data_IF_718238789632
#
_entry.id   IF_718238789632
#
_cell.length_a   1.000
_cell.length_b   1.000
_cell.length_c   1.000
_cell.angle_alpha   90.00
_cell.angle_beta   90.00
_cell.angle_gamma   90.00
#
_symmetry.space_group_name_H-M   'P 1'
#
loop_
_entity.id
_entity.type
_entity.pdbx_description
1 polymer ?
#
# COMPACT_ATOMS: atom_id res chain seq x y z
N UNK A 1 4.96 30.04 -12.38
CA UNK A 1 5.71 28.86 -11.44
C UNK A 1 5.26 27.91 -11.93
N UNK A 2 6.59 27.00 -12.51
CA UNK A 2 6.39 25.59 -12.82
C UNK A 2 5.55 25.02 -11.83
N UNK A 3 4.63 24.24 -12.11
CA UNK A 3 3.77 23.49 -11.19
C UNK A 3 4.26 22.29 -11.08
N UNK A 4 5.04 21.78 -9.99
CA UNK A 4 5.83 20.66 -9.51
C UNK A 4 4.63 19.63 -9.77
N UNK A 5 3.55 19.35 -10.00
CA UNK A 5 2.82 18.21 -10.29
C UNK A 5 2.38 17.15 -8.75
N UNK A 6 3.50 18.05 -8.09
CA UNK A 6 3.49 16.58 -6.19
C UNK A 6 2.43 16.89 -5.60
N UNK A 7 1.26 16.07 -4.92
CA UNK A 7 0.39 16.13 -4.24
C UNK A 7 0.99 16.03 -2.54
N UNK A 8 0.71 16.99 -1.76
CA UNK A 8 0.99 17.47 -0.03
C UNK A 8 -0.56 16.76 0.47
N UNK A 9 0.13 16.02 1.82
CA UNK A 9 -1.13 16.27 2.36
C UNK A 9 -1.24 17.23 3.10
N UNK A 10 -2.52 17.19 3.16
CA UNK A 10 -3.00 18.80 4.20
C UNK A 10 -3.39 18.97 5.54
N UNK A 11 -3.99 17.78 5.26
CA UNK A 11 -4.26 16.99 6.75
C UNK A 11 -3.16 16.55 7.84
N UNK A 12 -3.45 16.53 9.17
CA UNK A 12 -2.09 16.48 9.79
C UNK A 12 -0.84 16.82 10.05
N UNK A 13 -0.86 18.73 10.21
CA UNK A 13 0.09 19.42 9.64
C UNK A 13 1.26 19.16 8.57
N UNK A 14 0.73 18.58 7.51
CA UNK A 14 1.30 18.09 6.28
C UNK A 14 1.95 16.73 6.69
N UNK A 15 2.25 16.04 7.48
CA UNK A 15 2.84 15.00 7.94
C UNK A 15 2.27 13.38 7.37
N UNK A 16 2.71 12.50 7.01
CA UNK A 16 1.88 11.48 6.39
C UNK A 16 1.01 10.65 7.20
N UNK A 17 -0.95 9.98 6.98
CA UNK A 17 -0.98 9.74 8.14
C UNK A 17 -0.11 8.49 8.30
N UNK A 18 -0.34 7.96 9.42
CA UNK A 18 -0.09 6.75 10.04
C UNK A 18 -1.45 5.88 10.09
N UNK A 19 -1.27 4.77 9.85
CA UNK A 19 -2.15 3.43 9.68
C UNK A 19 -1.55 2.19 9.93
N UNK A 20 -2.06 1.90 11.53
CA UNK A 20 -1.74 1.10 11.63
C UNK A 20 -2.95 -0.69 11.83
N UNK A 21 -2.20 -1.52 11.08
CA UNK A 21 -3.25 -2.74 11.25
C UNK A 21 -2.72 -4.06 11.29
N UNK A 22 -2.99 -5.01 12.22
CA UNK A 22 -2.56 -6.20 13.02
C UNK A 22 -3.69 -7.49 12.11
N UNK A 23 -3.22 -8.29 12.18
CA UNK A 23 -3.50 -9.83 11.53
C UNK A 23 -2.99 -11.22 11.91
N UNK A 24 -3.60 -11.76 12.26
CA UNK A 24 -3.32 -13.65 12.72
C UNK A 24 -4.32 -14.47 11.94
N UNK A 25 -3.20 -15.29 11.27
CA UNK A 25 -3.63 -16.46 10.33
C UNK A 25 -3.06 -17.44 10.89
N UNK A 26 -3.96 -18.77 11.52
CA UNK A 26 -3.50 -19.85 11.69
C UNK A 26 -3.76 -20.91 10.64
N UNK A 27 -3.24 -21.63 9.95
CA UNK A 27 -3.19 -22.56 9.18
C UNK A 27 -3.47 -24.29 10.10
N UNK A 28 -4.21 -24.39 10.14
CA UNK A 28 -4.43 -26.10 10.41
C UNK A 28 -4.36 -27.24 9.75
N UNK A 29 -4.06 -27.20 8.76
CA UNK A 29 -3.28 -28.28 7.60
C UNK A 29 -1.95 -27.94 7.47
N UNK A 30 -1.32 -29.32 8.43
CA UNK A 30 0.20 -29.25 8.45
C UNK A 30 0.92 -29.32 6.58
N UNK A 31 0.55 -30.07 5.76
CA UNK A 31 0.67 -30.05 4.37
C UNK A 31 0.64 -28.60 3.54
N UNK A 32 0.05 -27.40 4.09
CA UNK A 32 0.27 -26.42 3.86
C UNK A 32 1.52 -25.37 3.99
N UNK A 33 2.37 -26.52 4.94
CA UNK A 33 3.47 -25.33 5.53
C UNK A 33 4.33 -26.37 4.70
N UNK A 34 4.62 -25.68 3.03
CA UNK A 34 5.82 -25.78 2.26
C UNK A 34 6.22 -24.60 2.00
N UNK A 35 7.49 -24.52 1.22
CA UNK A 35 8.20 -23.42 0.46
C UNK A 35 7.54 -23.46 -0.85
N UNK A 36 6.97 -22.08 -1.08
CA UNK A 36 6.14 -21.65 -2.31
C UNK A 36 4.66 -21.89 -2.06
N UNK A 37 4.53 -21.92 -1.31
CA UNK A 37 2.92 -22.35 -1.27
C UNK A 37 2.49 -20.94 -0.58
N UNK A 38 1.57 -20.54 -1.45
CA UNK A 38 1.19 -18.89 -1.98
C UNK A 38 0.08 -18.94 -1.00
N UNK A 39 -0.16 -17.96 -0.32
CA UNK A 39 -1.80 -17.33 0.46
C UNK A 39 -2.59 -16.13 -0.25
N UNK A 40 -2.94 -16.27 -1.27
CA UNK A 40 -3.67 -15.00 -1.75
C UNK A 40 -4.54 -14.38 -1.11
N UNK A 41 -4.48 -13.18 -0.92
CA UNK A 41 -5.70 -11.93 -0.29
C UNK A 41 -6.05 -12.93 0.76
N UNK A 42 -4.80 -13.34 1.99
CA UNK A 42 -5.32 -13.75 3.43
C UNK A 42 -6.31 -12.24 4.02
N UNK A 43 -5.59 -11.14 4.17
CA UNK A 43 -6.15 -9.72 4.74
C UNK A 43 -6.43 -9.33 4.12
N UNK A 44 -7.84 -8.56 4.13
CA UNK A 44 -8.41 -6.88 3.45
C UNK A 44 -8.35 -6.02 5.07
N UNK A 45 -8.02 -5.36 4.88
CA UNK A 45 -7.42 -4.16 6.38
C UNK A 45 -8.20 -2.68 5.28
N UNK A 46 -9.25 -2.52 6.06
CA UNK A 46 -9.69 -0.79 5.37
C UNK A 46 -9.63 0.42 6.77
N UNK A 47 -9.08 1.10 6.62
CA UNK A 47 -8.53 2.56 7.69
C UNK A 47 -9.75 3.60 7.99
N UNK A 48 -10.69 2.76 6.86
CA UNK A 48 -11.75 4.19 6.79
C UNK A 48 -11.64 5.79 6.93
N UNK A 49 -10.47 6.09 6.91
CA UNK A 49 -9.94 7.18 6.87
C UNK A 49 -10.44 7.82 5.28
N UNK A 50 -10.78 9.41 5.58
CA UNK A 50 -10.67 9.96 4.47
C UNK A 50 -9.62 11.24 4.53
N UNK A 51 -8.70 11.23 3.88
CA UNK A 51 -7.12 11.59 3.58
C UNK A 51 -7.55 13.04 3.10
N UNK A 52 -7.49 13.95 3.04
CA UNK A 52 -7.07 15.52 2.73
C UNK A 52 -5.95 16.01 1.74
N UNK A 53 -5.63 15.95 0.87
CA UNK A 53 -4.52 16.28 -0.28
C UNK A 53 -4.90 17.62 -1.29
N UNK A 54 -4.07 18.34 -1.13
CA UNK A 54 -3.80 19.35 -2.19
C UNK A 54 -2.70 19.09 -3.09
N UNK A 55 -2.77 19.29 -4.33
CA UNK A 55 -1.51 19.34 -5.47
C UNK A 55 -1.27 20.29 -5.93
N UNK A 56 -0.18 20.55 -6.22
CA UNK A 56 0.59 21.73 -6.52
C UNK A 56 0.16 21.41 -8.49
N UNK A 57 -0.67 22.56 -9.21
CA UNK A 57 -1.28 22.35 -10.19
C UNK A 57 -1.81 23.64 -10.60
N UNK A 58 -0.97 23.98 -11.99
CA UNK A 58 -1.87 25.21 -12.36
C UNK A 58 -2.70 24.92 -12.76
N UNK A 59 -3.28 24.11 -13.32
CA UNK A 59 -4.95 23.64 -13.47
C UNK A 59 -5.26 22.90 -12.75
N UNK A 60 -6.54 22.83 -11.91
CA UNK A 60 -7.27 21.53 -10.93
C UNK A 60 -7.78 20.60 -11.62
N UNK A 61 -8.13 20.41 -13.04
CA UNK A 61 -8.52 19.70 -13.39
C UNK A 61 -7.77 17.84 -13.92
N UNK A 62 -6.77 17.69 -13.24
CA UNK A 62 -6.34 16.73 -13.71
C UNK A 62 -6.52 14.96 -12.87
N UNK A 63 -6.24 14.09 -13.33
CA UNK A 63 -6.16 12.32 -12.64
C UNK A 63 -5.28 12.08 -11.95
N UNK A 64 -5.38 11.79 -10.72
CA UNK A 64 -4.11 12.06 -9.65
C UNK A 64 -3.58 10.77 -9.73
N UNK A 65 -2.41 10.72 -9.58
CA UNK A 65 -1.33 9.27 -9.44
C UNK A 65 -1.39 9.31 -8.20
N UNK A 66 -0.95 7.64 -7.74
CA UNK A 66 -0.29 7.38 -6.44
C UNK A 66 0.40 6.34 -6.85
N UNK A 67 1.84 6.24 -6.01
CA UNK A 67 2.32 5.54 -5.97
C UNK A 67 2.67 4.76 -4.20
N UNK A 68 2.75 3.51 -4.51
CA UNK A 68 3.12 2.82 -3.20
C UNK A 68 4.24 2.37 -2.97
N UNK A 69 5.15 2.53 -1.88
CA UNK A 69 6.69 2.03 -1.61
C UNK A 69 6.94 1.43 -0.26
N UNK A 70 7.91 0.18 -0.50
CA UNK A 70 7.61 -0.17 1.22
C UNK A 70 9.45 0.05 1.16
N UNK A 71 9.24 0.87 2.40
CA UNK A 71 10.58 1.55 2.64
C UNK A 71 11.42 0.66 3.82
N UNK A 72 12.82 0.64 3.21
CA UNK A 72 13.47 -0.65 3.54
C UNK A 72 13.97 -1.79 3.05
N UNK A 73 12.75 -1.88 2.24
CA UNK A 73 12.54 -3.53 1.66
C UNK A 73 12.81 -3.46 0.20
N UNK A 74 13.38 -4.58 -0.55
CA UNK A 74 13.72 -4.60 -1.74
C UNK A 74 12.70 -5.94 -2.49
N UNK A 75 12.15 -5.70 -3.62
CA UNK A 75 11.34 -6.59 -3.84
C UNK A 75 11.91 -8.10 -3.95
N UNK A 76 12.08 -9.01 -3.32
CA UNK A 76 12.67 -10.36 -3.93
C UNK A 76 12.25 -11.19 -5.00
N UNK A 77 11.11 -11.21 -5.42
CA UNK A 77 10.49 -11.68 -6.33
C UNK A 77 9.00 -10.55 -7.24
N UNK A 78 8.98 -10.66 -8.01
CA UNK A 78 7.86 -10.05 -8.58
C UNK A 78 6.80 -11.19 -9.37
N UNK A 79 5.69 -11.82 -9.43
CA UNK A 79 5.11 -12.66 -9.93
C UNK A 79 3.38 -11.85 -10.06
N UNK A 80 2.95 -12.62 -11.04
CA UNK A 80 1.49 -11.56 -11.86
C UNK A 80 1.23 -10.25 -11.52
N UNK A 81 2.39 -9.68 -11.50
CA UNK A 81 2.05 -8.14 -11.49
C UNK A 81 2.20 -8.02 -10.23
N UNK A 82 2.42 -8.78 -9.19
CA UNK A 82 2.48 -8.65 -7.41
C UNK A 82 4.26 -8.43 -6.97
N UNK A 83 4.74 -7.16 -6.53
CA UNK A 83 5.63 -7.69 -5.94
C UNK A 83 5.87 -8.17 -4.34
N UNK A 84 6.73 -9.35 -3.81
CA UNK A 84 6.67 -9.77 -2.40
C UNK A 84 7.85 -9.35 -2.18
N UNK A 85 7.71 -8.99 -0.68
CA UNK A 85 8.67 -8.52 -0.03
C UNK A 85 9.33 -9.30 1.19
N UNK A 86 10.35 -10.09 1.75
CA UNK A 86 10.87 -10.39 2.25
C UNK A 86 10.92 -9.86 3.84
N UNK A 87 9.61 -10.23 4.78
CA UNK A 87 9.41 -10.56 6.09
C UNK A 87 10.47 -11.00 6.96
N UNK A 88 10.66 -12.02 6.86
CA UNK A 88 11.74 -13.13 7.68
C UNK A 88 12.38 -14.11 6.78
N UNK A 89 13.16 -14.59 7.45
CA UNK A 89 13.90 -15.96 6.50
C UNK A 89 12.95 -16.96 5.44
N UNK A 90 11.65 -17.12 6.13
CA UNK A 90 11.02 -17.92 5.76
C UNK A 90 9.64 -17.52 5.46
N UNK A 91 9.12 -16.45 5.21
CA UNK A 91 8.15 -15.28 4.84
C UNK A 91 8.60 -14.44 4.12
N UNK A 92 7.39 -14.42 3.00
CA UNK A 92 7.62 -12.86 2.33
C UNK A 92 5.65 -12.71 2.07
N UNK A 93 5.88 -11.12 1.57
CA UNK A 93 4.60 -10.74 1.75
C UNK A 93 3.83 -9.89 0.90
N UNK A 94 3.37 -9.87 0.21
CA UNK A 94 2.86 -8.82 -0.86
C UNK A 94 1.80 -8.17 -0.56
N UNK A 95 1.83 -6.67 -0.62
CA UNK A 95 0.63 -5.97 -0.45
C UNK A 95 0.11 -4.91 -1.62
N UNK A 96 -1.10 -4.74 -1.91
CA UNK A 96 -1.85 -3.98 -2.65
C UNK A 96 -2.91 -2.91 -1.77
N UNK A 97 -2.53 -1.82 -2.33
CA UNK A 97 -3.34 -0.73 -1.91
C UNK A 97 -4.14 -0.16 -2.96
N UNK A 98 -5.57 0.21 -2.80
CA UNK A 98 -6.17 1.06 -3.50
C UNK A 98 -6.74 2.48 -2.69
N UNK A 99 -6.33 3.00 -3.59
CA UNK A 99 -7.16 4.40 -2.82
C UNK A 99 -8.47 5.13 -3.97
N UNK A 100 -9.88 4.95 -3.36
CA UNK A 100 -10.75 5.61 -4.15
C UNK A 100 -10.99 7.48 -4.33
N UNK A 101 -10.67 7.95 -4.76
CA UNK A 101 -11.17 8.90 -4.99
C UNK A 101 -12.80 9.74 -4.39
N UNK A 102 -12.77 10.59 -3.52
CA UNK A 102 -14.19 11.04 -3.19
C UNK A 102 -14.47 12.14 -4.06
N UNK A 103 -15.32 12.61 -4.60
CA UNK A 103 -15.82 13.66 -5.20
C UNK A 103 -16.55 14.21 -4.37
N UNK A 104 -16.57 15.22 -3.16
CA UNK A 104 -17.51 16.26 -2.71
C UNK A 104 -18.16 17.00 -3.82
#
# INVERSE_FOLDING_TARGET
>A
MAATGWCQNTGNGGAPFQDSFSFIESFTNPSQNQAGMEFSRLYHWSTGGTYKAKCDCDNASGVTYFKATVPGLTATQSRNGLNYYQLNKYLENCHRVIYCRGRE
#
